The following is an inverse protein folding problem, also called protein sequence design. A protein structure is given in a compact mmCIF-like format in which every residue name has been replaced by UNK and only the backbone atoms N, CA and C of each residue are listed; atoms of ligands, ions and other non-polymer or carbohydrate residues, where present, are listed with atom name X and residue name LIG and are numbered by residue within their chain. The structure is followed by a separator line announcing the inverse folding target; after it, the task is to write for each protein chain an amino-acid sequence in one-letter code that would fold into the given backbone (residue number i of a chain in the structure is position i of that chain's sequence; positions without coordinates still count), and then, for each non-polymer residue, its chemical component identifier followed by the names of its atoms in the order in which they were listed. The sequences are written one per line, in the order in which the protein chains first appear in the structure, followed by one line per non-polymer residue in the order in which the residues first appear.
data_IF_274343456353
#
_entry.id   IF_274343456353
#
_cell.length_a   1.000
_cell.length_b   1.000
_cell.length_c   1.000
_cell.angle_alpha   90.00
_cell.angle_beta   90.00
_cell.angle_gamma   90.00
#
_symmetry.space_group_name_H-M   'P 1'
#
loop_
_entity.id
_entity.type
_entity.pdbx_description
1 polymer ?
#
# COMPACT_ATOMS: atom_id res chain seq x y z
N UNK A 1 12.78 16.91 9.94
CA UNK A 1 11.96 15.43 9.96
C UNK A 1 10.78 14.93 10.73
N UNK A 2 9.84 15.03 9.81
CA UNK A 2 8.19 14.26 10.35
C UNK A 2 8.63 13.22 10.51
N UNK A 3 8.41 13.01 12.14
CA UNK A 3 8.60 11.57 12.94
C UNK A 3 7.44 10.55 11.82
N UNK A 4 8.15 9.49 11.74
CA UNK A 4 7.04 8.10 11.28
C UNK A 4 6.15 8.13 12.83
N UNK A 5 4.85 8.12 12.56
CA UNK A 5 4.17 7.67 14.17
C UNK A 5 4.56 5.82 14.08
N UNK A 6 5.27 5.47 14.92
CA UNK A 6 5.31 4.05 15.12
C UNK A 6 3.73 3.47 15.68
N UNK A 7 3.69 2.57 15.03
CA UNK A 7 2.34 1.69 15.84
C UNK A 7 2.40 2.34 17.33
N UNK A 8 0.93 2.21 17.90
CA UNK A 8 0.92 2.45 19.41
C UNK A 8 1.82 1.54 20.10
N UNK A 9 2.06 1.72 21.16
CA UNK A 9 3.15 0.90 22.44
C UNK A 9 2.48 -0.43 22.81
N UNK A 10 0.97 -0.56 22.06
CA UNK A 10 0.44 -1.94 22.29
C UNK A 10 -0.02 -2.47 20.84
N UNK A 11 0.19 -1.80 19.94
CA UNK A 11 -0.34 -2.70 18.58
C UNK A 11 0.62 -3.21 17.97
N UNK A 12 0.99 -4.23 17.88
CA UNK A 12 2.07 -5.72 17.24
C UNK A 12 2.39 -5.25 15.97
N UNK A 13 2.64 -4.37 15.69
CA UNK A 13 3.39 -3.89 14.25
C UNK A 13 2.11 -3.40 13.22
N UNK A 14 2.06 -3.21 12.00
CA UNK A 14 1.45 -2.51 10.92
C UNK A 14 0.89 -4.00 10.20
N UNK A 15 -0.51 -3.82 9.97
CA UNK A 15 -1.00 -4.50 8.32
C UNK A 15 -0.63 -3.61 7.38
N UNK A 16 -1.24 -4.80 6.16
CA UNK A 16 -0.78 -4.10 4.71
C UNK A 16 -1.12 -2.53 5.03
N UNK A 17 -2.47 -2.35 4.64
CA UNK A 17 -3.41 -0.92 4.75
C UNK A 17 -3.00 -0.08 5.79
N UNK A 18 -2.78 -1.02 6.85
CA UNK A 18 -2.77 0.13 7.99
C UNK A 18 -1.01 0.99 7.97
N UNK A 19 -0.17 -0.07 7.25
CA UNK A 19 1.36 0.57 7.17
C UNK A 19 1.22 1.99 6.10
N UNK A 20 0.66 1.28 4.85
CA UNK A 20 0.16 2.67 3.56
C UNK A 20 -0.30 4.28 4.30
N UNK A 21 -1.97 3.60 4.83
CA UNK A 21 -2.35 4.47 6.04
C UNK A 21 -1.06 5.55 6.15
N UNK A 22 -0.50 4.75 7.37
CA UNK A 22 -0.05 5.36 8.05
C UNK A 22 1.74 6.46 7.17
N UNK A 23 2.11 5.79 6.07
CA UNK A 23 2.95 6.30 5.00
C UNK A 23 2.21 7.71 4.32
N UNK A 24 1.27 7.80 4.03
CA UNK A 24 0.57 8.64 3.54
C UNK A 24 -0.18 9.45 4.45
N UNK A 25 -0.68 9.36 5.52
CA UNK A 25 -0.75 10.24 6.87
C UNK A 25 0.34 11.01 6.75
N UNK A 26 1.77 10.73 6.82
CA UNK A 26 2.74 11.06 7.33
C UNK A 26 3.29 12.45 6.19
N UNK A 27 2.90 11.94 4.72
CA UNK A 27 2.93 12.85 3.60
C UNK A 27 1.94 14.01 3.97
N UNK A 28 0.85 13.70 4.38
CA UNK A 28 -0.61 14.90 4.86
C UNK A 28 -1.57 14.14 3.92
N UNK A 29 -1.64 13.34 3.70
CA UNK A 29 -2.47 12.81 2.43
C UNK A 29 -3.54 11.77 3.27
N UNK A 30 -5.13 11.83 3.62
CA UNK A 30 -5.70 10.99 4.03
C UNK A 30 -6.01 9.78 2.98
N UNK A 31 -5.63 8.33 3.29
CA UNK A 31 -6.22 7.37 2.89
C UNK A 31 -7.33 6.43 3.66
N UNK A 32 -8.22 5.50 3.18
CA UNK A 32 -9.05 4.66 3.75
C UNK A 32 -7.74 3.65 4.49
N UNK A 33 -9.11 2.98 5.62
CA UNK A 33 -8.18 1.92 6.40
C UNK A 33 -8.27 0.61 5.66
N UNK A 34 -8.72 -0.02 4.72
CA UNK A 34 -8.98 -1.40 4.35
C UNK A 34 -8.62 -1.25 3.18
N UNK A 35 -7.68 -2.65 2.66
CA UNK A 35 -7.18 -2.41 0.91
C UNK A 35 -7.96 -2.02 -0.01
N UNK A 36 -9.27 -2.53 0.30
CA UNK A 36 -10.11 -2.25 -0.63
C UNK A 36 -10.78 -1.38 -0.82
N UNK A 37 -11.26 -0.60 0.14
CA UNK A 37 -11.72 0.75 0.10
C UNK A 37 -10.24 1.92 -0.40
N UNK A 38 -8.63 1.30 -0.31
CA UNK A 38 -7.84 2.33 -1.23
C UNK A 38 -7.53 1.99 -1.88
N UNK A 39 -7.80 0.61 -2.47
CA UNK A 39 -8.05 0.44 -4.01
C UNK A 39 -9.31 1.21 -4.96
N UNK A 40 -10.33 1.77 -4.42
CA UNK A 40 -11.96 1.98 -4.70
C UNK A 40 -11.27 3.34 -4.71
N UNK A 41 -10.65 4.15 -3.90
CA UNK A 41 -10.51 5.63 -3.38
C UNK A 41 -10.54 6.65 -4.52
N UNK A 42 -9.69 6.10 -5.48
CA UNK A 42 -9.28 6.70 -6.74
C UNK A 42 -8.77 6.67 -8.05
N UNK A 43 -8.88 6.85 -9.11
CA UNK A 43 -8.66 6.54 -10.34
C UNK A 43 -7.44 5.76 -10.51
N UNK A 44 -7.89 4.12 -11.03
CA UNK A 44 -7.03 3.16 -11.27
C UNK A 44 -5.78 3.78 -12.39
N UNK A 45 -4.83 3.51 -11.86
CA UNK A 45 -3.57 3.70 -13.44
C UNK A 45 -4.20 2.60 -15.01
N UNK A 46 -3.83 3.09 -15.47
CA UNK A 46 -4.59 2.17 -17.09
C UNK A 46 -3.12 1.53 -17.04
N UNK A 47 -3.40 -0.14 -18.19
CA UNK A 47 -2.51 -0.82 -18.20
C UNK A 47 -1.79 -0.29 -18.60
N UNK A 48 -0.42 -0.20 -18.44
CA UNK A 48 0.98 0.02 -19.06
C UNK A 48 1.64 1.41 -18.60
N UNK A 49 0.67 1.66 -17.82
CA UNK A 49 1.00 3.32 -17.10
C UNK A 49 2.49 2.76 -16.22
N UNK A 50 3.60 3.64 -16.35
CA UNK A 50 4.64 3.15 -15.32
C UNK A 50 4.19 3.34 -13.87
N UNK A 51 4.74 2.56 -13.03
CA UNK A 51 4.85 3.15 -11.54
C UNK A 51 5.51 3.97 -11.06
N UNK A 52 5.16 4.92 -10.36
CA UNK A 52 6.14 5.88 -9.46
C UNK A 52 6.41 5.56 -8.28
N UNK A 53 7.18 5.71 -7.89
CA UNK A 53 7.47 5.76 -6.31
C UNK A 53 6.09 7.02 -5.14
N UNK A 54 5.85 5.65 -4.34
CA UNK A 54 4.72 6.81 -3.96
C UNK A 54 3.32 5.53 -4.16
N UNK A 55 3.15 4.97 -5.63
CA UNK A 55 2.13 4.02 -5.96
C UNK A 55 1.71 3.22 -5.21
N UNK A 56 0.51 3.06 -4.77
CA UNK A 56 0.03 1.76 -3.79
C UNK A 56 -0.12 0.86 -5.18
N UNK A 57 0.25 -0.43 -4.74
CA UNK A 57 -0.01 -1.43 -5.23
C UNK A 57 -0.76 -2.89 -4.98
N UNK A 58 -1.91 -3.30 -5.72
CA UNK A 58 -3.06 -3.95 -4.86
C UNK A 58 -2.98 -5.41 -5.67
N UNK A 59 -3.49 -6.30 -4.94
CA UNK A 59 -3.05 -7.98 -5.02
C UNK A 59 -4.60 -8.46 -4.13
N UNK A 60 -4.88 -9.18 -4.84
CA UNK A 60 -6.72 -10.06 -5.06
C UNK A 60 -6.69 -11.50 -5.53
N UNK A 61 -7.78 -11.97 -5.74
CA UNK A 61 -8.68 -12.89 -6.63
C UNK A 61 -9.02 -11.87 -7.44
N UNK A 62 -10.08 -10.59 -7.38
CA UNK A 62 -10.75 -10.18 -8.11
C UNK A 62 -10.54 -8.56 -7.96
N UNK A 63 -11.45 -7.63 -8.12
CA UNK A 63 -10.84 -6.22 -8.19
C UNK A 63 -12.06 -5.78 -7.31
N UNK A 64 -13.06 -6.73 -6.47
CA UNK A 64 -13.84 -7.08 -5.55
C UNK A 64 -13.16 -7.72 -4.42
N UNK A 65 -12.30 -8.28 -4.47
CA UNK A 65 -11.68 -9.03 -3.05
C UNK A 65 -10.13 -9.15 -2.81
N UNK A 66 -9.56 -7.55 -3.13
CA UNK A 66 -8.74 -6.75 -2.47
C UNK A 66 -7.77 -7.48 -1.18
N UNK A 67 -6.96 -8.29 -1.23
CA UNK A 67 -6.57 -8.94 0.30
C UNK A 67 -5.22 -8.32 0.64
N UNK A 68 -4.19 -8.11 -0.29
CA UNK A 68 -3.32 -6.83 0.24
C UNK A 68 -2.72 -5.86 -0.54
N UNK A 69 -1.80 -4.88 -0.27
CA UNK A 69 -1.56 -4.01 -0.83
C UNK A 69 0.08 -3.33 -0.51
N UNK A 70 0.78 -2.93 -1.05
CA UNK A 70 1.77 -2.13 -0.88
C UNK A 70 2.55 -0.55 -1.25
N UNK A 71 3.42 -0.25 -1.46
CA UNK A 71 3.74 0.82 -1.24
C UNK A 71 5.11 0.64 -2.51
N UNK A 72 4.95 0.80 -3.86
CA UNK A 72 6.09 1.17 -5.01
C UNK A 72 7.06 1.98 -4.27
N UNK A 73 7.90 1.72 -4.81
CA UNK A 73 9.81 1.85 -4.19
C UNK A 73 10.91 2.01 -5.15
N UNK A 74 10.32 1.48 -6.64
CA UNK A 74 10.99 1.84 -7.78
C UNK A 74 11.82 0.54 -8.05
N UNK A 75 12.46 0.51 -9.14
CA UNK A 75 13.29 -1.01 -9.54
C UNK A 75 12.01 -2.32 -9.39
N UNK A 76 10.94 -2.22 -9.54
CA UNK A 76 10.28 -3.37 -9.38
C UNK A 76 10.23 -3.88 -8.12
N UNK A 77 10.01 -2.98 -7.07
CA UNK A 77 10.36 -3.41 -5.79
C UNK A 77 9.23 -2.55 -4.90
N UNK A 78 8.59 -3.02 -4.15
CA UNK A 78 7.40 -2.27 -2.71
C UNK A 78 7.69 -2.53 -1.08
N UNK A 79 7.62 -1.59 -0.53
CA UNK A 79 7.46 -2.06 0.61
C UNK A 79 6.25 -2.53 1.60
N UNK A 80 6.15 -3.28 2.31
CA UNK A 80 4.84 -3.57 2.68
C UNK A 80 5.00 -4.80 4.15
N UNK A 81 3.38 -4.38 5.13
CA UNK A 81 3.61 -5.73 6.13
C UNK A 81 2.84 -6.30 5.37
N UNK A 82 2.76 -7.71 5.26
CA UNK A 82 2.22 -8.83 4.85
C UNK A 82 1.28 -9.47 5.82
N UNK A 83 1.19 -9.69 6.68
CA UNK A 83 0.36 -9.54 7.78
C UNK A 83 0.25 -8.59 8.99
N UNK A 84 -0.16 -8.50 10.04
CA UNK A 84 -0.19 -7.48 11.48
C UNK A 84 0.90 -8.48 12.00
N UNK A 85 2.04 -7.71 12.47
CA UNK A 85 3.00 -8.06 13.35
C UNK A 85 4.46 -9.01 12.38
N UNK A 86 3.85 -8.95 11.13
CA UNK A 86 5.19 -9.31 10.83
C UNK A 86 6.32 -8.00 10.44
N UNK A 87 7.50 -8.30 10.19
CA UNK A 87 8.56 -7.14 9.61
C UNK A 87 7.96 -6.43 8.86
N UNK A 88 7.91 -5.46 8.35
CA UNK A 88 7.85 -4.77 7.20
C UNK A 88 9.14 -5.33 6.53
N UNK A 89 8.64 -5.05 4.78
CA UNK A 89 9.59 -6.06 4.07
C UNK A 89 9.75 -4.97 2.64
N UNK A 90 10.83 -5.00 2.22
CA UNK A 90 10.87 -4.90 1.07
C UNK A 90 10.70 -6.73 0.05
N UNK A 91 9.75 -6.48 -0.78
CA UNK A 91 9.72 -7.38 -2.21
C UNK A 91 9.34 -7.34 -3.19
N UNK A 92 9.84 -7.74 -4.67
CA UNK A 92 9.37 -7.87 -5.66
C UNK A 92 7.27 -7.16 -5.92
N UNK A 93 7.52 -6.08 -6.57
CA UNK A 93 5.40 -5.85 -6.43
C UNK A 93 5.21 -6.81 -7.54
N UNK A 94 5.98 -7.27 -8.10
CA UNK A 94 5.27 -8.18 -9.79
C UNK A 94 4.96 -9.92 -9.30
N UNK A 95 3.91 -9.79 -9.23
CA UNK A 95 2.71 -10.99 -8.46
C UNK A 95 1.49 -12.06 -9.40
N UNK A 96 1.56 -13.04 -9.60
CA UNK A 96 0.00 -13.74 -10.22
C UNK A 96 -0.87 -13.21 -9.79
N UNK A 97 -1.03 -12.46 -8.65
CA UNK A 97 -2.18 -11.64 -7.92
C UNK A 97 -2.20 -10.24 -8.12
N UNK A 98 -1.07 -9.53 -9.03
CA UNK A 98 -1.36 -8.50 -9.29
C UNK A 98 -2.66 -7.83 -9.97
N UNK A 99 -3.60 -7.17 -9.35
CA UNK A 99 -4.82 -6.41 -10.22
C UNK A 99 -4.40 -4.95 -10.43
N UNK A 100 -3.67 -4.24 -10.33
CA UNK A 100 -3.32 -3.10 -10.25
C UNK A 100 -3.12 -1.63 -9.49
N UNK A 101 -2.65 -0.53 -9.86
CA UNK A 101 -2.22 0.28 -8.75
C UNK A 101 -2.73 1.48 -8.75
N UNK A 102 -2.99 2.77 -7.70
CA UNK A 102 -3.67 3.79 -7.92
C UNK A 102 -2.58 4.62 -7.07
N UNK A 103 -2.40 6.34 -7.68
CA UNK A 103 -1.53 7.06 -7.54
C UNK A 103 -2.65 8.35 -6.30
N UNK A 104 -2.84 8.26 -5.13
CA UNK A 104 -3.12 8.96 -4.33
C UNK A 104 -2.67 10.60 -3.97
N UNK A 105 -2.85 11.21 -4.79
CA UNK A 105 -2.78 12.17 -4.56
C UNK A 105 -2.94 13.26 -3.38
N UNK A 106 -3.02 14.41 -3.10
CA UNK A 106 -3.32 15.29 -2.03
C UNK A 106 -4.53 16.17 -3.26
#
# INVERSE_FOLDING_TARGET
MRKFREPDQGEKGFDCSGLTRAAYAAAGITIPRVAQDQFDAGPRLSPGTPLEIGDLVFYGTSEFDITHVGIYIGSGNMINAPRRGAPVRTETYVRSSYLGATRPAA
#
